data_IF_658873921600
#
_entry.id   IF_658873921600
#
_cell.length_a   1.000
_cell.length_b   1.000
_cell.length_c   1.000
_cell.angle_alpha   90.00
_cell.angle_beta   90.00
_cell.angle_gamma   90.00
#
_symmetry.space_group_name_H-M   'P 1'
#
loop_
_entity.id
_entity.type
_entity.pdbx_description
1 polymer ?
#
# COMPACT_ATOMS: atom_id res chain seq x y z
N UNK A 1 7.88 -39.59 -32.82
CA UNK A 1 7.84 -41.35 -32.14
C UNK A 1 6.19 -41.53 -32.78
N UNK A 2 6.06 -42.39 -33.85
CA UNK A 2 4.73 -42.92 -34.70
C UNK A 2 4.14 -43.89 -33.72
N UNK A 3 2.41 -43.61 -33.13
CA UNK A 3 1.44 -45.00 -32.48
C UNK A 3 1.25 -45.80 -33.26
N UNK A 4 2.43 -47.22 -33.22
CA UNK A 4 1.30 -47.93 -33.84
C UNK A 4 -0.01 -48.88 -33.00
N UNK A 5 -1.09 -48.96 -33.94
CA UNK A 5 -1.59 -49.31 -33.76
C UNK A 5 -1.79 -50.99 -33.38
N UNK A 6 -2.49 -51.74 -32.65
CA UNK A 6 -2.59 -52.77 -31.92
C UNK A 6 -3.51 -53.83 -32.95
N UNK A 7 -2.97 -54.61 -33.67
CA UNK A 7 -4.48 -55.52 -34.36
C UNK A 7 -5.20 -56.18 -33.84
N UNK A 8 -6.31 -56.34 -34.25
CA UNK A 8 -8.28 -56.69 -34.33
C UNK A 8 -7.74 -58.48 -34.32
N UNK A 9 -7.16 -58.73 -33.28
CA UNK A 9 -7.44 -60.47 -33.14
C UNK A 9 -7.40 -61.23 -31.76
N UNK A 10 -7.93 -60.31 -31.22
CA UNK A 10 -7.87 -60.43 -29.20
C UNK A 10 -9.21 -60.73 -29.16
N UNK A 11 -10.52 -60.69 -29.64
CA UNK A 11 -11.56 -60.72 -29.28
C UNK A 11 -12.07 -61.95 -28.80
N UNK A 12 -12.01 -62.24 -27.59
CA UNK A 12 -12.50 -63.64 -27.02
C UNK A 12 -14.15 -63.71 -27.28
N UNK A 13 -14.16 -64.46 -28.76
CA UNK A 13 -15.66 -64.42 -28.78
C UNK A 13 -16.61 -65.29 -27.99
N UNK A 14 -17.68 -64.29 -27.47
CA UNK A 14 -18.73 -65.00 -26.01
C UNK A 14 -20.13 -65.24 -26.66
N UNK A 15 -20.34 -66.73 -27.16
CA UNK A 15 -21.29 -67.20 -27.02
C UNK A 15 -21.64 -67.86 -25.60
N UNK A 16 -22.19 -67.42 -24.90
CA UNK A 16 -22.57 -68.04 -23.73
C UNK A 16 -23.97 -67.75 -23.42
N UNK A 17 -24.96 -68.33 -23.73
CA UNK A 17 -25.93 -69.01 -22.58
C UNK A 17 -26.74 -68.10 -22.13
N UNK A 18 -28.18 -67.78 -22.20
CA UNK A 18 -29.70 -67.20 -21.29
C UNK A 18 -29.40 -68.30 -20.47
N UNK A 19 -29.44 -67.93 -19.31
CA UNK A 19 -30.34 -68.05 -18.08
C UNK A 19 -30.39 -67.37 -16.88
N UNK A 20 -31.25 -66.44 -16.52
CA UNK A 20 -31.23 -66.16 -15.34
C UNK A 20 -30.84 -64.65 -15.12
N UNK A 21 -32.07 -63.80 -14.54
CA UNK A 21 -31.58 -62.70 -13.72
C UNK A 21 -31.70 -61.25 -14.63
N UNK A 22 -33.23 -61.16 -14.34
CA UNK A 22 -33.37 -59.56 -14.80
C UNK A 22 -32.83 -58.57 -14.12
N UNK A 23 -31.58 -58.41 -14.33
CA UNK A 23 -30.37 -57.07 -13.41
C UNK A 23 -30.08 -56.35 -14.67
N UNK A 24 -31.10 -55.45 -15.03
CA UNK A 24 -31.03 -54.51 -16.00
C UNK A 24 -29.78 -53.51 -15.74
N UNK A 25 -28.53 -54.08 -16.56
CA UNK A 25 -27.33 -53.24 -16.56
C UNK A 25 -27.80 -51.70 -17.37
N UNK A 26 -28.54 -50.79 -16.09
CA UNK A 26 -28.63 -49.30 -16.28
C UNK A 26 -27.11 -48.88 -16.30
N UNK A 27 -26.61 -49.07 -17.97
CA UNK A 27 -25.41 -48.32 -17.96
C UNK A 27 -26.23 -46.67 -17.82
N UNK A 28 -25.73 -45.47 -16.78
CA UNK A 28 -25.83 -44.14 -16.69
C UNK A 28 -24.72 -43.42 -17.71
N UNK A 29 -25.74 -43.10 -18.89
CA UNK A 29 -24.95 -42.10 -20.01
C UNK A 29 -24.77 -41.27 -19.49
N UNK A 30 -23.95 -40.64 -19.11
CA UNK A 30 -22.89 -39.65 -18.33
C UNK A 30 -23.30 -38.43 -19.43
N UNK A 31 -24.11 -37.42 -19.90
CA UNK A 31 -24.40 -36.71 -20.95
C UNK A 31 -23.28 -35.43 -20.66
N UNK A 32 -22.08 -35.64 -21.20
CA UNK A 32 -21.17 -35.32 -21.46
C UNK A 32 -21.31 -34.00 -21.75
N UNK A 33 -22.02 -33.46 -22.41
CA UNK A 33 -22.80 -32.26 -22.89
C UNK A 33 -23.63 -31.18 -21.73
N UNK A 34 -24.66 -31.96 -20.84
CA UNK A 34 -24.86 -31.50 -19.73
C UNK A 34 -23.42 -31.03 -19.04
N UNK A 35 -22.50 -31.67 -18.93
CA UNK A 35 -21.44 -30.75 -17.85
C UNK A 35 -20.94 -30.26 -17.93
N UNK A 36 -20.37 -29.81 -19.52
CA UNK A 36 -19.96 -29.03 -20.01
C UNK A 36 -20.93 -27.76 -19.94
N UNK A 37 -21.99 -27.73 -19.96
CA UNK A 37 -23.11 -26.52 -19.82
C UNK A 37 -22.74 -25.98 -18.39
N UNK A 38 -22.84 -27.29 -17.41
CA UNK A 38 -22.97 -27.06 -16.19
C UNK A 38 -21.65 -26.35 -15.38
N UNK A 39 -20.44 -26.79 -16.18
CA UNK A 39 -19.44 -26.24 -15.85
C UNK A 39 -18.88 -24.95 -16.50
N UNK A 40 -19.45 -24.71 -17.26
CA UNK A 40 -19.34 -23.20 -18.28
C UNK A 40 -19.90 -22.27 -17.37
N UNK A 41 -21.12 -22.67 -16.83
CA UNK A 41 -22.16 -21.70 -16.34
C UNK A 41 -21.88 -20.99 -14.96
N UNK A 42 -20.78 -22.60 -14.15
CA UNK A 42 -19.97 -22.46 -13.08
C UNK A 42 -18.87 -21.69 -12.87
N UNK A 43 -17.94 -21.46 -14.25
CA UNK A 43 -17.19 -20.69 -14.19
C UNK A 43 -17.66 -19.50 -14.49
N UNK A 44 -18.57 -18.92 -15.58
CA UNK A 44 -19.01 -17.71 -15.70
C UNK A 44 -19.54 -17.31 -14.43
N UNK A 45 -20.23 -17.38 -13.48
CA UNK A 45 -20.63 -17.08 -12.17
C UNK A 45 -19.24 -16.73 -11.12
N UNK A 46 -18.16 -17.73 -11.31
CA UNK A 46 -17.35 -17.39 -10.98
C UNK A 46 -16.39 -16.48 -11.44
N UNK A 47 -16.29 -16.13 -12.54
CA UNK A 47 -15.35 -15.08 -13.45
C UNK A 47 -16.61 -13.72 -12.90
N UNK A 48 -18.05 -13.47 -13.02
CA UNK A 48 -18.44 -12.08 -12.63
C UNK A 48 -18.57 -11.97 -11.14
N UNK A 49 -18.57 -12.93 -10.08
CA UNK A 49 -18.00 -12.38 -8.89
C UNK A 49 -16.52 -12.29 -8.81
N UNK A 50 -15.64 -12.97 -9.23
CA UNK A 50 -13.98 -11.81 -9.44
C UNK A 50 -14.11 -10.93 -9.82
N UNK A 51 -14.82 -10.35 -11.46
CA UNK A 51 -14.75 -9.08 -11.49
C UNK A 51 -15.05 -7.91 -10.50
N UNK A 52 -16.52 -8.20 -9.99
CA UNK A 52 -17.11 -7.42 -9.18
C UNK A 52 -16.09 -7.32 -7.82
N UNK A 53 -15.33 -8.27 -6.92
CA UNK A 53 -14.69 -8.15 -6.06
C UNK A 53 -13.43 -7.59 -6.73
N UNK A 54 -12.61 -7.50 -7.80
CA UNK A 54 -11.64 -7.17 -7.76
C UNK A 54 -11.81 -5.72 -8.12
N UNK A 55 -13.03 -5.23 -8.81
CA UNK A 55 -13.66 -3.53 -8.84
C UNK A 55 -13.67 -2.82 -7.42
N UNK A 56 -14.22 -3.64 -6.59
CA UNK A 56 -14.31 -3.47 -5.28
C UNK A 56 -13.01 -3.44 -4.51
N UNK A 57 -12.24 -4.30 -4.59
CA UNK A 57 -11.00 -3.63 -4.31
C UNK A 57 -10.16 -2.91 -4.69
N UNK A 58 -10.19 -2.74 -6.15
CA UNK A 58 -9.74 -1.67 -6.54
C UNK A 58 -10.23 0.10 -6.11
N UNK A 59 -11.30 0.01 -5.99
CA UNK A 59 -12.36 1.29 -5.44
C UNK A 59 -11.54 1.71 -3.56
N UNK A 60 -11.32 0.30 -3.15
CA UNK A 60 -10.92 0.62 -1.65
C UNK A 60 -9.65 1.15 -2.14
N UNK A 61 -8.34 0.43 -2.56
CA UNK A 61 -7.19 0.51 -3.10
C UNK A 61 -6.84 1.94 -3.09
N UNK A 62 -8.24 2.77 -3.75
CA UNK A 62 -8.03 4.08 -4.22
C UNK A 62 -8.41 5.42 -3.14
N UNK A 63 -9.00 4.62 -2.49
CA UNK A 63 -9.77 5.20 -1.08
C UNK A 63 -8.53 5.21 -0.31
N UNK A 64 -7.52 4.10 -0.44
CA UNK A 64 -6.57 3.94 0.59
C UNK A 64 -5.43 4.79 0.47
N UNK A 65 -5.07 5.00 -0.64
CA UNK A 65 -3.94 6.05 -1.23
C UNK A 65 -4.07 7.59 -1.18
N UNK A 66 -5.39 7.74 -1.84
CA UNK A 66 -6.09 9.02 -1.28
C UNK A 66 -6.20 8.93 0.45
N UNK A 67 -5.86 8.41 1.37
CA UNK A 67 -6.10 8.96 2.32
C UNK A 67 -4.67 8.87 3.39
N UNK A 68 -3.96 7.92 2.45
CA UNK A 68 -2.32 8.02 2.85
C UNK A 68 -1.82 9.61 2.10
N UNK A 69 -2.18 10.06 1.22
CA UNK A 69 -1.79 11.05 0.46
C UNK A 69 -2.58 12.42 1.81
N UNK A 70 -3.72 12.25 2.22
CA UNK A 70 -3.93 13.30 3.14
C UNK A 70 -3.03 13.13 4.49
N UNK A 71 -3.18 11.92 5.23
CA UNK A 71 -1.99 11.58 5.83
C UNK A 71 -0.57 12.22 5.71
N UNK A 72 0.01 11.88 4.83
CA UNK A 72 1.37 12.65 4.40
C UNK A 72 1.00 14.38 4.35
N UNK A 73 0.08 14.82 4.06
CA UNK A 73 0.18 15.99 4.66
C UNK A 73 0.05 16.22 5.72
N UNK A 74 -0.92 16.02 6.92
CA UNK A 74 -1.06 16.05 8.43
C UNK A 74 0.26 15.94 8.55
N UNK A 75 1.14 14.60 8.23
CA UNK A 75 2.66 14.62 9.14
C UNK A 75 3.39 15.89 9.09
N UNK A 76 3.19 16.85 7.50
CA UNK A 76 3.79 17.94 7.00
C UNK A 76 3.66 19.22 8.40
N UNK A 77 2.28 18.94 8.16
CA UNK A 77 2.12 19.92 9.10
C UNK A 77 2.29 20.37 10.61
N UNK A 78 2.09 18.62 11.25
CA UNK A 78 2.64 18.73 12.19
C UNK A 78 3.92 19.12 12.38
N UNK A 79 4.79 18.50 11.52
CA UNK A 79 6.43 18.72 11.90
C UNK A 79 6.49 20.32 11.85
N UNK A 80 6.12 20.81 10.95
CA UNK A 80 5.83 22.36 10.79
C UNK A 80 5.15 23.24 12.15
N UNK A 81 4.28 22.34 12.56
CA UNK A 81 3.76 23.15 14.14
C UNK A 81 5.11 22.71 15.26
N UNK A 82 5.60 21.45 15.22
CA UNK A 82 6.43 21.19 16.03
C UNK A 82 8.03 21.89 16.37
N UNK A 83 8.51 22.43 14.70
CA UNK A 83 9.47 23.30 14.47
C UNK A 83 9.24 24.61 15.14
N UNK A 84 8.08 25.23 15.43
CA UNK A 84 6.95 26.92 15.79
C UNK A 84 7.53 26.41 17.25
N UNK A 85 6.88 24.82 18.07
CA UNK A 85 6.46 25.04 19.49
C UNK A 85 8.26 24.71 19.76
N UNK A 86 9.17 24.16 19.27
CA UNK A 86 10.67 24.42 19.18
C UNK A 86 11.44 25.50 19.71
N UNK A 87 10.75 26.43 18.67
CA UNK A 87 11.79 27.77 18.24
C UNK A 87 10.91 28.78 19.92
N UNK A 88 9.13 28.47 19.65
CA UNK A 88 9.13 29.58 21.38
C UNK A 88 9.57 28.84 22.49
N UNK A 89 9.70 27.69 22.64
CA UNK A 89 10.29 27.57 23.96
C UNK A 89 11.91 28.05 23.79
N UNK A 90 12.70 27.61 22.55
CA UNK A 90 14.12 28.62 22.81
C UNK A 90 13.73 29.84 22.84
N UNK A 91 12.94 30.77 23.01
CA UNK A 91 12.51 32.35 22.73
C UNK A 91 12.12 32.40 24.55
N UNK A 92 11.37 31.65 25.10
CA UNK A 92 10.98 31.21 26.24
C UNK A 92 12.21 31.08 27.21
N UNK A 93 12.93 30.43 26.94
CA UNK A 93 14.06 29.99 27.70
C UNK A 93 15.22 31.28 27.61
N UNK A 94 15.44 31.97 26.56
CA UNK A 94 16.41 32.98 26.63
C UNK A 94 15.75 34.44 27.06
N UNK A 95 14.42 34.57 27.40
CA UNK A 95 13.75 35.23 28.24
C UNK A 95 14.07 35.17 29.35
N UNK A 96 13.60 33.94 30.57
CA UNK A 96 13.91 33.51 31.39
C UNK A 96 15.35 33.28 31.90
N UNK A 97 16.22 33.22 30.96
CA UNK A 97 17.75 33.81 31.62
C UNK A 97 17.95 35.20 31.74
N UNK A 98 17.36 35.89 30.57
CA UNK A 98 17.57 37.52 30.88
C UNK A 98 16.35 37.78 32.39
N UNK A 99 15.49 37.26 32.66
CA UNK A 99 15.02 37.45 33.79
C UNK A 99 15.82 36.69 35.17
N UNK A 100 16.38 35.58 35.08
CA UNK A 100 17.16 35.47 36.33
C UNK A 100 18.31 35.82 37.03
N UNK A 101 19.38 36.91 34.98
CA UNK A 101 20.43 37.98 34.95
C UNK A 101 19.84 38.99 35.51
N UNK A 102 18.29 39.32 35.45
CA UNK A 102 18.03 41.12 36.16
C UNK A 102 18.19 40.75 37.72
N UNK A 103 17.98 39.39 38.45
CA UNK A 103 17.49 39.30 39.75
C UNK A 103 18.64 39.16 40.36
N UNK A 104 20.10 39.13 39.83
CA UNK A 104 21.23 38.43 41.36
C UNK A 104 21.96 39.61 41.87
N UNK A 105 21.69 40.73 41.94
CA UNK A 105 22.04 41.91 42.25
C UNK A 105 21.39 42.53 43.87
N UNK A 106 21.83 42.16 44.82
CA UNK A 106 20.76 43.41 46.00
C UNK A 106 21.32 44.89 45.94
N UNK A 107 22.55 44.68 45.24
CA UNK A 107 22.55 46.36 45.39
C UNK A 107 23.85 46.52 44.56
N UNK A 108 23.40 47.79 43.52
CA UNK A 108 23.40 48.34 42.59
C UNK A 108 23.33 48.29 41.29
N UNK A 109 22.11 48.97 41.01
CA UNK A 109 21.66 49.39 39.47
C UNK A 109 22.62 50.61 39.15
N UNK A 110 23.46 50.15 38.87
CA UNK A 110 24.44 51.21 37.30
C UNK A 110 23.97 50.89 35.93
N UNK A 111 23.75 52.04 35.15
CA UNK A 111 23.36 51.61 33.90
C UNK A 111 25.26 51.72 33.10
N UNK A 112 25.19 50.58 33.21
CA UNK A 112 26.40 49.76 32.23
C UNK A 112 26.38 49.08 31.70
N UNK A 113 26.03 49.06 30.73
CA UNK A 113 26.32 47.99 29.16
C UNK A 113 25.99 46.17 29.41
N UNK A 114 24.94 45.89 29.51
CA UNK A 114 24.80 44.95 28.93
C UNK A 114 25.57 44.42 27.67
N UNK A 115 26.48 44.13 27.36
CA UNK A 115 27.28 44.25 25.74
C UNK A 115 26.90 43.05 25.18
N UNK A 116 26.40 43.22 24.01
CA UNK A 116 25.43 42.76 22.94
C UNK A 116 26.56 42.04 22.57
N UNK A 117 26.83 40.36 22.25
CA UNK A 117 27.05 39.19 21.65
C UNK A 117 26.42 39.35 20.52
N UNK A 118 26.65 39.99 19.46
CA UNK A 118 26.45 39.77 18.26
C UNK A 118 27.27 38.66 17.31
N UNK A 119 26.43 37.81 16.76
CA UNK A 119 27.15 35.84 16.33
C UNK A 119 26.31 36.21 15.19
N UNK A 120 26.47 37.02 13.75
CA UNK A 120 26.19 36.44 12.15
C UNK A 120 26.79 35.38 12.01
N UNK A 121 26.34 34.68 11.91
CA UNK A 121 26.59 33.82 11.07
C UNK A 121 25.83 33.09 9.66
N UNK A 122 25.97 34.58 8.70
CA UNK A 122 25.56 34.26 7.15
C UNK A 122 26.21 32.44 6.85
N UNK A 123 25.66 31.66 6.22
CA UNK A 123 25.86 30.95 5.11
C UNK A 123 24.32 30.35 4.99
N UNK A 124 24.57 30.63 3.13
CA UNK A 124 24.25 30.04 2.14
C UNK A 124 22.81 29.19 2.23
N UNK A 125 22.02 29.81 0.91
CA UNK A 125 21.16 28.98 -0.19
C UNK A 125 21.90 28.32 -0.77
N UNK A 126 21.37 26.97 -1.05
CA UNK A 126 21.63 25.96 -2.03
C UNK A 126 20.23 25.44 -2.34
N UNK A 127 19.53 25.43 -2.97
CA UNK A 127 19.03 24.89 -4.27
C UNK A 127 18.87 23.37 -4.41
N UNK A 128 17.14 23.81 -4.98
CA UNK A 128 16.76 22.77 -5.04
C UNK A 128 17.15 21.38 -6.26
N UNK A 129 16.87 20.26 -5.72
CA UNK A 129 17.14 19.20 -6.44
C UNK A 129 16.09 18.30 -6.52
N UNK A 130 15.09 18.33 -7.36
CA UNK A 130 14.02 17.03 -7.71
C UNK A 130 14.78 16.22 -7.72
N UNK A 131 14.34 15.22 -6.96
CA UNK A 131 14.48 13.57 -7.33
C UNK A 131 13.71 13.13 -7.96
N UNK A 132 13.76 13.04 -9.41
CA UNK A 132 12.83 12.12 -9.99
C UNK A 132 13.59 11.06 -9.92
N UNK A 133 12.75 10.11 -9.45
CA UNK A 133 12.69 8.89 -9.80
C UNK A 133 12.56 8.19 -10.92
N UNK A 134 13.25 7.82 -12.38
CA UNK A 134 12.63 7.42 -13.34
C UNK A 134 12.98 5.59 -13.44
N UNK A 135 11.42 5.57 -12.90
CA UNK A 135 11.26 3.73 -13.13
C UNK A 135 11.08 3.24 -14.83
N UNK A 136 12.35 2.97 -15.12
CA UNK A 136 11.80 2.56 -16.39
C UNK A 136 11.14 0.89 -16.22
N UNK A 137 10.60 1.19 -17.02
CA UNK A 137 9.06 -0.05 -17.04
C UNK A 137 9.60 -0.51 -18.67
N UNK A 138 10.28 -1.79 -18.48
CA UNK A 138 10.38 -2.85 -19.06
C UNK A 138 9.36 -3.41 -19.25
N UNK A 139 8.66 -2.70 -20.59
CA UNK A 139 7.16 -4.01 -20.88
C UNK A 139 7.79 -4.92 -21.86
N UNK A 140 7.68 -6.25 -20.81
CA UNK A 140 8.44 -7.62 -21.04
C UNK A 140 6.88 -7.88 -21.79
N UNK A 141 6.31 -7.43 -22.96
CA UNK A 141 4.90 -7.84 -23.45
C UNK A 141 5.31 -9.07 -24.36
N UNK A 142 4.79 -10.36 -23.61
CA UNK A 142 5.41 -11.65 -24.49
C UNK A 142 4.82 -12.56 -23.39
N UNK A 143 3.86 -12.59 -23.48
CA UNK A 143 2.92 -14.34 -22.52
C UNK A 143 1.66 -14.24 -23.15
N UNK A 144 0.98 -13.57 -24.35
CA UNK A 144 -0.46 -13.89 -25.05
C UNK A 144 -0.55 -14.97 -25.83
N UNK A 145 0.09 -16.04 -25.18
CA UNK A 145 -0.15 -17.25 -26.32
C UNK A 145 -0.30 -18.55 -25.57
N UNK A 146 -0.94 -18.63 -24.27
CA UNK A 146 -1.57 -19.64 -23.37
C UNK A 146 -2.86 -19.72 -22.81
N UNK A 147 -3.73 -18.75 -23.01
CA UNK A 147 -5.13 -18.65 -23.21
C UNK A 147 -5.92 -19.14 -24.23
N UNK A 148 -5.28 -19.77 -25.09
CA UNK A 148 -6.19 -20.25 -26.55
C UNK A 148 -6.07 -21.24 -26.40
N UNK A 149 -7.27 -21.77 -25.82
CA UNK A 149 -7.73 -22.87 -26.63
C UNK A 149 -9.26 -22.88 -26.50
N UNK A 150 -9.54 -22.30 -27.45
CA UNK A 150 -11.08 -22.30 -27.82
C UNK A 150 -11.32 -23.77 -28.05
N UNK A 151 -12.24 -24.59 -27.28
CA UNK A 151 -12.44 -25.99 -27.11
C UNK A 151 -14.04 -25.69 -27.87
N UNK A 152 -14.63 -24.54 -28.20
CA UNK A 152 -16.49 -24.77 -27.89
C UNK A 152 -17.26 -24.00 -28.77
N UNK A 153 -16.11 -22.64 -28.74
CA UNK A 153 -16.41 -21.30 -29.67
C UNK A 153 -17.96 -20.97 -29.21
N UNK A 154 -18.59 -21.10 -28.31
CA UNK A 154 -20.14 -21.11 -27.47
C UNK A 154 -19.85 -19.40 -26.97
N UNK A 155 -20.93 -18.62 -26.94
CA UNK A 155 -21.18 -16.66 -26.28
C UNK A 155 -20.83 -17.09 -25.06
N UNK A 156 -20.77 -18.23 -24.18
CA UNK A 156 -20.40 -17.90 -22.71
C UNK A 156 -18.95 -18.15 -22.39
N UNK A 157 -18.67 -19.08 -23.17
CA UNK A 157 -16.60 -19.05 -23.37
C UNK A 157 -16.47 -17.67 -23.66
N UNK A 158 -16.81 -16.93 -24.65
CA UNK A 158 -16.47 -15.57 -25.17
C UNK A 158 -17.14 -14.67 -23.70
N UNK A 159 -18.12 -14.98 -23.06
CA UNK A 159 -18.24 -13.92 -21.70
C UNK A 159 -16.91 -14.31 -20.75
N UNK A 160 -16.77 -15.13 -20.48
CA UNK A 160 -15.99 -15.51 -19.93
C UNK A 160 -14.45 -15.24 -20.12
N UNK A 161 -13.88 -15.18 -21.59
CA UNK A 161 -12.79 -14.87 -21.84
C UNK A 161 -12.28 -13.10 -21.81
N UNK A 162 -14.04 -12.15 -22.18
CA UNK A 162 -14.12 -11.42 -21.50
C UNK A 162 -13.88 -10.54 -20.15
N UNK A 163 -14.58 -11.66 -19.42
CA UNK A 163 -14.24 -11.18 -17.84
C UNK A 163 -12.95 -11.58 -17.36
N UNK A 164 -11.70 -12.13 -18.08
CA UNK A 164 -11.26 -13.09 -17.72
C UNK A 164 -10.06 -12.14 -18.15
N UNK A 165 -10.20 -11.25 -19.30
CA UNK A 165 -9.78 -9.84 -19.90
C UNK A 165 -9.39 -9.07 -19.02
N UNK A 166 -10.65 -8.29 -18.32
CA UNK A 166 -10.85 -7.24 -17.40
C UNK A 166 -10.59 -7.47 -15.84
N UNK A 167 -10.93 -8.56 -15.57
CA UNK A 167 -10.01 -8.95 -14.05
C UNK A 167 -8.32 -8.69 -14.81
N UNK A 168 -7.79 -9.14 -15.58
CA UNK A 168 -6.37 -8.97 -15.86
C UNK A 168 -5.86 -7.83 -15.81
N UNK A 169 -6.99 -6.49 -16.50
CA UNK A 169 -6.81 -5.07 -16.29
C UNK A 169 -7.08 -4.44 -14.98
N UNK A 170 -7.77 -5.13 -14.25
CA UNK A 170 -8.11 -4.79 -13.51
C UNK A 170 -7.16 -5.35 -12.24
N UNK A 171 -6.20 -6.49 -12.51
CA UNK A 171 -5.38 -6.84 -11.48
C UNK A 171 -3.60 -6.17 -11.35
N UNK A 172 -3.89 -5.53 -12.59
CA UNK A 172 -2.86 -4.56 -13.11
C UNK A 172 -2.73 -3.59 -12.51
N UNK A 173 -4.20 -3.04 -12.44
CA UNK A 173 -4.19 -1.41 -12.21
C UNK A 173 -3.96 -1.64 -10.20
N UNK A 174 -4.70 -2.72 -9.80
CA UNK A 174 -3.99 -2.80 -8.27
C UNK A 174 -2.80 -3.35 -8.05
N UNK A 175 -2.31 -4.21 -8.98
CA UNK A 175 -0.78 -3.88 -8.92
C UNK A 175 0.13 -2.29 -8.68
N UNK A 176 -0.51 -1.29 -9.55
CA UNK A 176 0.45 -0.61 -9.64
C UNK A 176 -0.27 0.70 -8.30
N UNK A 177 -1.64 0.41 -7.51
CA UNK A 177 -2.14 0.90 -6.26
C UNK A 177 -1.30 0.41 -5.40
N UNK A 178 -1.07 -1.16 -5.08
CA UNK A 178 -0.09 -1.03 -3.98
C UNK A 178 1.33 -0.90 -4.31
N UNK A 179 2.14 -0.76 -5.17
CA UNK A 179 2.94 -0.40 -5.66
C UNK A 179 2.75 1.12 -5.14
N UNK A 180 2.69 2.12 -5.77
CA UNK A 180 2.21 3.55 -4.81
C UNK A 180 1.86 3.81 -3.45
N UNK A 181 0.83 2.73 -2.75
CA UNK A 181 0.68 2.72 -1.70
C UNK A 181 1.87 2.10 -0.86
N UNK A 182 2.82 1.19 -1.16
CA UNK A 182 4.08 1.32 -0.84
C UNK A 182 5.16 2.07 -1.10
N UNK A 183 5.31 3.23 -1.41
CA UNK A 183 6.36 4.38 -1.85
C UNK A 183 6.01 4.78 -1.30
N UNK A 184 4.49 5.40 -0.62
CA UNK A 184 3.72 6.38 0.12
C UNK A 184 4.10 5.77 1.60
N UNK A 185 3.94 4.71 1.83
CA UNK A 185 4.49 4.26 3.27
C UNK A 185 5.86 4.43 3.70
N UNK A 186 6.59 4.37 2.75
CA UNK A 186 8.03 4.61 2.84
C UNK A 186 8.51 5.68 3.02
N UNK A 187 8.14 6.85 2.49
CA UNK A 187 7.95 8.14 2.20
C UNK A 187 7.67 8.36 3.85
N UNK A 188 6.57 8.19 4.60
CA UNK A 188 6.32 8.34 6.01
C UNK A 188 6.84 7.92 6.90
N UNK A 189 7.14 6.61 6.74
CA UNK A 189 8.04 5.85 7.95
C UNK A 189 9.21 6.79 8.30
N UNK A 190 9.96 7.28 7.75
CA UNK A 190 11.11 8.72 8.28
C UNK A 190 10.43 9.41 8.82
N UNK A 191 9.49 9.60 8.03
CA UNK A 191 8.77 11.37 8.42
C UNK A 191 8.34 11.25 9.97
N UNK A 192 7.75 10.03 10.40
CA UNK A 192 7.02 9.76 11.87
C UNK A 192 8.60 9.42 12.80
N UNK A 193 9.42 8.96 12.16
CA UNK A 193 11.11 9.16 13.51
C UNK A 193 10.87 10.84 13.25
N UNK A 194 11.39 11.36 12.14
CA UNK A 194 11.75 12.92 12.69
C UNK A 194 10.84 13.53 14.01
N UNK A 195 9.25 13.33 13.51
CA UNK A 195 8.22 13.90 14.35
C UNK A 195 8.11 13.72 15.64
N UNK A 196 8.43 12.28 16.00
CA UNK A 196 8.94 11.62 17.21
C UNK A 196 10.00 12.34 18.23
N UNK A 197 10.97 12.15 17.41
CA UNK A 197 12.36 12.98 17.72
C UNK A 197 11.98 14.72 17.67
N UNK A 198 11.10 14.95 17.41
CA UNK A 198 11.36 16.52 17.38
C UNK A 198 9.96 16.90 18.43
N UNK A 199 8.63 15.95 18.64
CA UNK A 199 8.12 15.64 20.49
C UNK A 199 8.98 15.61 21.47
N UNK A 200 9.44 14.54 21.78
CA UNK A 200 10.64 14.08 22.20
C UNK A 200 11.70 15.75 22.97
N UNK A 201 12.06 15.96 21.76
CA UNK A 201 13.07 17.05 22.24
C UNK A 201 12.04 18.28 22.82
N UNK A 202 11.27 18.79 22.14
CA UNK A 202 10.32 19.89 22.58
C UNK A 202 9.51 19.65 23.85
N UNK A 203 9.14 18.62 24.38
CA UNK A 203 8.60 18.13 25.44
C UNK A 203 9.79 17.88 26.78
N UNK A 204 10.85 17.72 26.33
CA UNK A 204 11.86 17.75 27.47
C UNK A 204 12.16 19.13 27.78
N UNK A 205 12.54 19.97 26.53
CA UNK A 205 12.74 21.50 26.53
C UNK A 205 11.44 22.15 27.21
N UNK A 206 10.13 22.17 27.06
CA UNK A 206 9.35 22.75 27.54
C UNK A 206 9.29 22.22 29.45
N UNK A 207 9.11 21.02 29.48
CA UNK A 207 8.94 20.62 30.87
C UNK A 207 10.07 21.26 32.15
N UNK A 208 12.15 21.75 31.13
CA UNK A 208 12.57 22.12 31.91
C UNK A 208 12.35 23.81 31.79
N UNK A 209 11.63 24.61 30.72
CA UNK A 209 11.60 25.79 30.87
C UNK A 209 10.55 26.66 31.47
N UNK A 210 9.48 25.07 32.03
CA UNK A 210 8.35 25.15 33.25
C UNK A 210 8.69 25.23 34.41
N UNK A 211 10.14 24.18 34.87
CA UNK A 211 10.38 24.07 36.02
C UNK A 211 11.36 25.76 36.38
N UNK A 212 11.95 25.78 35.37
CA UNK A 212 12.51 27.19 35.71
C UNK A 212 12.01 28.30 35.78
N UNK A 213 10.82 28.36 35.16
CA UNK A 213 9.95 29.75 35.40
C UNK A 213 9.17 29.51 36.89
N UNK A 214 8.94 28.04 36.87
CA UNK A 214 8.41 27.52 38.44
C UNK A 214 9.53 28.23 39.67
N UNK A 215 10.42 27.77 39.66
CA UNK A 215 11.91 28.68 40.15
C UNK A 215 11.44 29.88 40.80
N UNK A 216 11.53 30.56 39.43
CA UNK A 216 11.38 32.09 39.83
C UNK A 216 10.45 32.80 40.14
N UNK A 217 9.14 32.41 40.54
CA UNK A 217 8.03 32.40 40.73
C UNK A 217 7.86 31.94 42.64
N UNK A 218 8.63 31.16 42.72
CA UNK A 218 8.75 30.42 44.35
C UNK A 218 10.10 31.41 45.19
N UNK A 219 10.81 31.96 44.17
CA UNK A 219 11.75 32.74 44.80
C UNK A 219 11.32 34.12 45.32
#
# INVERSE_FOLDING_TARGET
>A
MAVKRRDVSSIPDLTSSMKGGSDGLKLKMVDFDNEILRLNYESLGCTQRMVSELEKMNDEGVMTLAALESQDEQLDKLEENLHQINNDISAIRSDISKMEQCCCFPLSCIPLRCFRRNEDTSQNIHSLASSSIVVKHRSSQKRDELLKTRLTDNTIESEIDDNLRHVNETLNSMKHLAVDINVQLSIQEPKIDRIQNLIETSDLAMHGANEKVKKLLTE
#
